data_IF_059358216067
#
_entry.id   IF_059358216067
#
_cell.length_a   1.000
_cell.length_b   1.000
_cell.length_c   1.000
_cell.angle_alpha   90.00
_cell.angle_beta   90.00
_cell.angle_gamma   90.00
#
_symmetry.space_group_name_H-M   'P 1'
#
loop_
_entity.id
_entity.type
_entity.pdbx_description
1 polymer ?
#
# COMPACT_ATOMS: atom_id res chain seq x y z
N UNK A 1 32.56 -13.43 5.96
CA UNK A 1 31.78 -11.93 6.13
C UNK A 1 30.62 -12.00 6.98
N UNK A 2 30.41 -12.08 8.62
CA UNK A 2 29.69 -12.25 9.12
C UNK A 2 28.28 -10.72 9.23
N UNK A 3 27.37 -11.12 7.93
CA UNK A 3 26.29 -10.52 8.08
C UNK A 3 25.48 -10.73 9.56
N UNK A 4 25.12 -9.42 10.08
CA UNK A 4 24.30 -9.36 10.99
C UNK A 4 22.99 -9.91 10.58
N UNK A 5 22.85 -10.91 11.48
CA UNK A 5 21.52 -11.53 11.03
C UNK A 5 20.45 -10.34 11.35
N UNK A 6 19.27 -10.04 10.67
CA UNK A 6 18.64 -9.14 10.64
C UNK A 6 17.50 -9.73 11.29
N UNK A 7 16.93 -9.72 12.63
CA UNK A 7 15.83 -10.34 13.63
C UNK A 7 15.07 -10.67 12.81
N UNK A 8 14.33 -12.11 12.51
CA UNK A 8 13.33 -12.13 11.39
C UNK A 8 12.02 -11.52 12.21
N UNK A 9 11.12 -11.20 13.33
CA UNK A 9 10.13 -10.01 13.88
C UNK A 9 10.65 -8.70 13.38
N UNK A 10 11.61 -8.05 13.03
CA UNK A 10 12.47 -6.54 12.76
C UNK A 10 12.38 -6.58 11.24
N UNK A 11 12.48 -7.90 10.49
CA UNK A 11 12.10 -7.97 9.26
C UNK A 11 10.57 -7.94 8.72
N UNK A 12 9.92 -8.50 9.65
CA UNK A 12 8.74 -8.68 9.45
C UNK A 12 7.94 -7.05 9.77
N UNK A 13 8.65 -7.15 10.31
CA UNK A 13 7.89 -4.99 10.52
C UNK A 13 7.75 -4.36 9.95
N UNK A 14 9.32 -4.26 9.59
CA UNK A 14 9.73 -3.55 8.50
C UNK A 14 9.08 -3.79 6.85
N UNK A 15 9.01 -4.75 6.87
CA UNK A 15 8.08 -5.45 5.32
C UNK A 15 6.05 -5.14 5.57
N UNK A 16 6.07 -5.32 6.70
CA UNK A 16 4.62 -5.50 6.81
C UNK A 16 3.81 -4.10 7.65
N UNK A 17 4.65 -3.07 8.32
CA UNK A 17 4.26 -1.83 8.31
C UNK A 17 4.03 -0.32 7.31
N UNK A 18 4.77 -0.74 6.29
CA UNK A 18 4.91 0.55 5.39
C UNK A 18 3.55 -0.36 4.39
N UNK A 19 3.17 -2.05 4.58
CA UNK A 19 2.33 -2.14 3.51
C UNK A 19 1.02 -1.93 4.47
N UNK A 20 0.84 -1.44 5.54
CA UNK A 20 -0.63 -1.32 6.15
C UNK A 20 -0.58 -0.03 6.06
N UNK A 21 0.56 0.79 6.40
CA UNK A 21 0.50 2.19 5.84
C UNK A 21 -0.50 2.43 4.72
N UNK A 22 0.29 1.95 3.59
CA UNK A 22 -0.59 1.94 1.82
C UNK A 22 -1.96 1.49 2.20
N UNK A 23 -2.27 0.38 2.69
CA UNK A 23 -3.83 0.34 2.79
C UNK A 23 -4.51 1.31 3.80
N UNK A 24 -3.98 1.99 4.35
CA UNK A 24 -4.39 3.13 5.25
C UNK A 24 -4.39 4.60 4.08
N UNK A 25 -3.57 4.28 3.48
CA UNK A 25 -3.36 5.61 2.87
C UNK A 25 -4.39 5.59 1.40
N UNK A 26 -4.68 4.14 1.06
CA UNK A 26 -5.67 3.93 0.25
C UNK A 26 -7.08 4.09 -0.06
N UNK A 27 -7.19 3.82 1.60
CA UNK A 27 -8.86 4.11 2.56
C UNK A 27 -9.06 5.26 2.71
N UNK A 28 -7.62 6.33 2.90
CA UNK A 28 -7.85 8.05 2.61
C UNK A 28 -8.18 8.34 1.83
N UNK A 29 -7.38 7.94 0.55
CA UNK A 29 -7.44 8.59 -0.87
C UNK A 29 -9.18 8.42 -1.23
N UNK A 30 -9.59 7.08 -0.88
CA UNK A 30 -11.00 6.51 -1.24
C UNK A 30 -12.16 7.97 -0.55
N UNK A 31 -11.80 7.62 0.82
CA UNK A 31 -12.73 8.74 1.13
C UNK A 31 -12.49 10.29 1.07
N UNK A 32 -11.83 10.76 0.65
CA UNK A 32 -11.17 12.00 0.20
C UNK A 32 -12.23 12.47 -1.10
N UNK A 33 -11.58 11.21 -1.94
CA UNK A 33 -12.40 11.24 -3.49
C UNK A 33 -13.91 11.42 -3.45
N UNK A 34 -13.80 10.66 -2.35
CA UNK A 34 -15.84 10.58 -2.04
C UNK A 34 -16.57 11.52 -1.62
N UNK A 35 -15.83 12.05 -0.54
CA UNK A 35 -16.12 13.10 -0.01
C UNK A 35 -16.17 14.36 -1.01
N UNK A 36 -14.79 15.05 -1.85
CA UNK A 36 -15.17 16.03 -2.53
C UNK A 36 -15.24 15.91 -3.72
N UNK A 37 -16.18 15.27 -4.21
CA UNK A 37 -16.32 14.46 -5.62
C UNK A 37 -16.72 15.53 -6.80
N UNK A 38 -17.87 17.04 -6.48
CA UNK A 38 -18.31 17.77 -7.10
C UNK A 38 -16.95 18.82 -7.03
N UNK A 39 -16.10 19.04 -6.07
CA UNK A 39 -15.22 20.17 -6.21
C UNK A 39 -13.50 19.31 -6.99
N UNK A 40 -13.75 18.41 -6.59
CA UNK A 40 -12.77 17.49 -7.89
C UNK A 40 -12.91 17.44 -9.12
N UNK A 41 -14.33 17.26 -9.41
CA UNK A 41 -15.19 16.99 -11.18
C UNK A 41 -14.67 18.87 -11.36
N UNK A 42 -14.91 19.93 -10.48
CA UNK A 42 -15.13 20.92 -10.87
C UNK A 42 -14.01 21.68 -11.46
N UNK A 43 -13.17 20.63 -10.44
CA UNK A 43 -11.05 20.95 -10.76
C UNK A 43 -10.52 20.65 -12.07
N UNK A 44 -11.33 19.50 -12.41
CA UNK A 44 -10.81 19.01 -13.47
C UNK A 44 -9.93 17.95 -13.19
N UNK A 45 -9.72 17.43 -11.36
CA UNK A 45 -8.75 17.16 -11.33
C UNK A 45 -9.49 15.39 -10.53
N UNK A 46 -10.44 14.90 -10.90
CA UNK A 46 -11.33 13.73 -10.64
C UNK A 46 -10.52 12.69 -11.19
N UNK A 47 -10.23 12.81 -12.65
CA UNK A 47 -9.92 12.27 -13.58
C UNK A 47 -8.00 11.62 -12.55
N UNK A 48 -7.40 12.59 -12.68
CA UNK A 48 -5.90 12.02 -11.79
C UNK A 48 -6.11 11.10 -10.72
N UNK A 49 -7.00 11.44 -9.74
CA UNK A 49 -7.37 10.58 -8.24
C UNK A 49 -7.97 9.19 -8.78
N UNK A 50 -8.63 9.31 -9.90
CA UNK A 50 -8.98 8.02 -10.45
C UNK A 50 -7.85 6.88 -10.82
N UNK A 51 -7.29 7.60 -11.59
CA UNK A 51 -6.27 6.93 -12.02
C UNK A 51 -5.21 6.29 -11.20
N UNK A 52 -4.82 6.99 -10.24
CA UNK A 52 -4.14 7.39 -9.12
C UNK A 52 -4.61 5.91 -8.14
N UNK A 53 -5.63 5.54 -8.01
CA UNK A 53 -6.64 4.62 -7.05
C UNK A 53 -6.17 3.04 -8.36
N UNK A 54 -6.47 3.34 -9.18
CA UNK A 54 -6.15 2.38 -10.55
C UNK A 54 -5.25 1.62 -10.66
N UNK A 55 -3.87 2.39 -10.44
CA UNK A 55 -2.63 2.37 -10.45
C UNK A 55 -2.28 1.31 -8.56
N UNK A 56 -2.84 1.96 -7.79
CA UNK A 56 -2.63 2.06 -6.23
C UNK A 56 -2.77 0.76 -5.97
N UNK A 57 -4.33 0.49 -6.16
CA UNK A 57 -4.99 -0.84 -5.77
C UNK A 57 -4.13 -1.94 -6.37
N UNK A 58 -3.62 -2.23 -7.68
CA UNK A 58 -3.06 -3.34 -8.07
C UNK A 58 -1.15 -3.48 -7.13
N UNK A 59 -0.86 -2.53 -6.97
CA UNK A 59 0.52 -2.61 -6.44
C UNK A 59 0.13 -2.83 -4.91
N UNK A 60 -0.74 -2.41 -4.27
CA UNK A 60 -1.04 -2.49 -2.76
C UNK A 60 -1.13 -4.02 -3.22
N UNK A 61 -2.31 -4.81 -3.41
CA UNK A 61 -2.50 -5.98 -3.21
C UNK A 61 -1.21 -6.94 -4.00
N UNK A 62 -0.50 -6.37 -4.72
CA UNK A 62 0.52 -7.70 -5.10
C UNK A 62 1.68 -7.47 -4.05
N UNK A 63 1.84 -6.25 -3.44
CA UNK A 63 2.60 -6.55 -2.25
C UNK A 63 2.38 -7.32 -0.68
N UNK A 64 1.30 -7.10 -0.85
CA UNK A 64 0.02 -7.98 -0.08
C UNK A 64 0.20 -9.39 -0.29
N UNK A 65 0.56 -10.05 -1.17
CA UNK A 65 0.69 -11.37 -1.52
C UNK A 65 1.79 -11.74 -1.66
N UNK A 66 3.16 -11.00 -1.92
CA UNK A 66 4.14 -11.21 -2.02
C UNK A 66 4.95 -11.02 -0.31
N UNK A 67 4.34 -10.47 0.24
CA UNK A 67 4.39 -10.99 1.61
C UNK A 67 3.93 -11.67 2.80
N UNK A 68 2.44 -11.95 1.94
CA UNK A 68 2.10 -13.51 2.48
C UNK A 68 2.70 -14.63 1.82
N UNK A 69 3.13 -14.63 0.52
CA UNK A 69 3.60 -15.66 0.52
C UNK A 69 5.32 -15.44 0.70
N UNK A 70 5.95 -14.97 0.67
CA UNK A 70 7.32 -14.77 1.99
C UNK A 70 7.20 -15.28 3.07
N UNK A 71 6.25 -15.00 3.71
CA UNK A 71 5.60 -15.91 5.20
C UNK A 71 5.64 -17.09 4.73
N UNK A 72 4.98 -18.06 4.38
CA UNK A 72 4.27 -18.72 4.10
C UNK A 72 5.93 -19.90 3.57
N UNK A 73 6.15 -18.82 3.02
CA UNK A 73 8.16 -20.01 2.28
C UNK A 73 9.03 -19.78 3.85
N UNK A 74 8.68 -19.17 4.67
CA UNK A 74 9.53 -18.94 6.30
C UNK A 74 10.90 -18.28 5.75
N UNK A 75 10.64 -17.38 4.66
CA UNK A 75 11.64 -16.21 4.15
C UNK A 75 11.57 -14.91 4.35
N UNK A 76 10.61 -14.87 5.56
CA UNK A 76 9.95 -13.57 6.04
C UNK A 76 9.98 -13.72 7.15
#
# INVERSE_FOLDING_TARGET
>A
MNQPKINPGLLRLFVIFPNILAWCLMIGIIFFVVTNFEELKAADALTFWVILLVVFIPITLTTSYSIIKRIKNGTL
#
